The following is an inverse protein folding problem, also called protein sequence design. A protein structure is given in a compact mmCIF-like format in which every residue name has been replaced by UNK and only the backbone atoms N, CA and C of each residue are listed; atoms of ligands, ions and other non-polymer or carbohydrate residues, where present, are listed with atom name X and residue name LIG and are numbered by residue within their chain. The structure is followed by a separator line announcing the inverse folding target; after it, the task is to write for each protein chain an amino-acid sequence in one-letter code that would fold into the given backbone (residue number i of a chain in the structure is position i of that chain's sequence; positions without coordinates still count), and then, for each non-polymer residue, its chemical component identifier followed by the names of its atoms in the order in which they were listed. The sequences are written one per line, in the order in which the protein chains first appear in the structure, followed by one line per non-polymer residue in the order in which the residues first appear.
data_IF_592545059232
#
_entry.id   IF_592545059232
#
_cell.length_a   1.000
_cell.length_b   1.000
_cell.length_c   1.000
_cell.angle_alpha   90.00
_cell.angle_beta   90.00
_cell.angle_gamma   90.00
#
_symmetry.space_group_name_H-M   'P 1'
#
loop_
_entity.id
_entity.type
_entity.pdbx_description
1 polymer ?
#
# COMPACT_ATOMS: atom_id res chain seq x y z
N UNK A 1 62.96 -19.72 -2.05
CA UNK A 1 62.52 -18.44 -1.98
C UNK A 1 61.87 -18.22 -3.79
N UNK A 2 61.31 -19.25 -4.02
CA UNK A 2 60.66 -19.42 -5.79
C UNK A 2 58.90 -19.42 -5.54
N UNK A 3 58.51 -20.48 -3.99
CA UNK A 3 57.64 -20.34 -4.48
C UNK A 3 56.12 -19.64 -3.98
N UNK A 4 56.54 -18.28 -3.28
CA UNK A 4 56.12 -17.64 -2.68
C UNK A 4 55.71 -16.82 -4.14
N UNK A 5 56.68 -16.61 -4.87
CA UNK A 5 56.25 -15.91 -6.44
C UNK A 5 55.01 -16.24 -7.21
N UNK A 6 54.25 -17.68 -7.50
CA UNK A 6 54.04 -18.31 -7.93
C UNK A 6 52.28 -18.00 -7.28
N UNK A 7 52.29 -17.73 -6.07
CA UNK A 7 51.15 -17.33 -5.36
C UNK A 7 50.55 -16.45 -5.59
N UNK A 8 51.63 -15.54 -5.61
CA UNK A 8 50.92 -13.89 -6.02
C UNK A 8 50.31 -13.77 -7.10
N UNK A 9 51.37 -14.28 -8.43
CA UNK A 9 51.03 -14.44 -9.70
C UNK A 9 49.33 -14.82 -9.93
N UNK A 10 49.09 -16.09 -8.94
CA UNK A 10 47.76 -16.74 -8.96
C UNK A 10 46.63 -15.47 -8.27
N UNK A 11 47.07 -14.97 -7.30
CA UNK A 11 46.13 -14.29 -6.82
C UNK A 11 45.88 -13.29 -7.43
N UNK A 12 47.02 -12.56 -7.93
CA UNK A 12 46.31 -11.13 -8.67
C UNK A 12 45.70 -11.50 -10.11
N UNK A 13 46.00 -12.53 -10.62
CA UNK A 13 45.29 -12.95 -12.15
C UNK A 13 43.43 -13.33 -11.84
N UNK A 14 43.55 -14.01 -10.14
CA UNK A 14 42.24 -14.20 -9.88
C UNK A 14 41.63 -13.16 -9.10
N UNK A 15 42.15 -12.61 -8.30
CA UNK A 15 41.42 -10.71 -8.40
C UNK A 15 40.89 -9.76 -9.53
N UNK A 16 42.15 -10.00 -10.28
CA UNK A 16 41.59 -9.04 -11.62
C UNK A 16 40.70 -9.67 -12.39
N UNK A 17 40.26 -11.46 -12.46
CA UNK A 17 39.28 -11.85 -12.92
C UNK A 17 37.82 -11.84 -11.87
N UNK A 18 38.05 -12.06 -10.67
CA UNK A 18 37.06 -11.48 -10.26
C UNK A 18 36.61 -9.72 -10.54
N UNK A 19 37.15 -9.47 -10.50
CA UNK A 19 36.86 -7.66 -11.03
C UNK A 19 36.15 -7.71 -12.42
N UNK A 20 36.56 -8.50 -13.27
CA UNK A 20 35.86 -8.68 -13.90
C UNK A 20 34.26 -9.40 -13.78
N UNK A 21 34.03 -10.12 -13.13
CA UNK A 21 32.79 -10.55 -12.50
C UNK A 21 32.03 -9.72 -11.65
N UNK A 22 31.85 -8.62 -11.87
CA UNK A 22 30.63 -7.19 -11.10
C UNK A 22 29.76 -6.85 -12.07
N UNK A 23 29.63 -7.07 -13.07
CA UNK A 23 28.86 -6.55 -14.19
C UNK A 23 27.40 -7.46 -13.83
N UNK A 24 27.38 -8.96 -13.21
CA UNK A 24 26.33 -9.55 -12.75
C UNK A 24 25.78 -9.17 -11.79
N UNK A 25 26.57 -8.46 -10.72
CA UNK A 25 25.91 -7.98 -9.26
C UNK A 25 25.28 -6.71 -10.06
N UNK A 26 25.90 -5.73 -10.48
CA UNK A 26 25.48 -4.17 -10.98
C UNK A 26 24.09 -4.86 -11.84
N UNK A 27 23.80 -5.66 -12.19
CA UNK A 27 22.90 -6.13 -13.35
C UNK A 27 21.52 -6.89 -12.36
N UNK A 28 22.14 -7.63 -11.24
CA UNK A 28 21.16 -8.26 -10.13
C UNK A 28 20.48 -6.82 -9.80
N UNK A 29 21.36 -6.13 -8.85
CA UNK A 29 21.20 -5.29 -8.32
C UNK A 29 19.95 -4.15 -9.00
N UNK A 30 20.42 -3.81 -10.28
CA UNK A 30 19.71 -3.09 -11.21
C UNK A 30 17.70 -3.64 -10.81
N UNK A 31 18.16 -5.16 -11.79
CA UNK A 31 16.59 -5.89 -11.79
C UNK A 31 16.03 -5.49 -10.38
N UNK A 32 16.34 -5.88 -9.15
CA UNK A 32 15.98 -5.94 -7.59
C UNK A 32 15.48 -4.66 -7.63
N UNK A 33 16.23 -3.49 -8.44
CA UNK A 33 16.11 -1.97 -7.87
C UNK A 33 14.51 -1.91 -8.54
N UNK A 34 14.54 -2.16 -10.09
CA UNK A 34 13.40 -2.47 -11.03
C UNK A 34 11.62 -3.10 -10.53
N UNK A 35 12.34 -4.12 -9.93
CA UNK A 35 11.27 -4.87 -9.01
C UNK A 35 10.58 -4.39 -7.61
N UNK A 36 11.63 -3.52 -6.80
CA UNK A 36 11.23 -3.00 -5.71
C UNK A 36 10.24 -1.66 -6.14
N UNK A 37 10.65 -1.24 -7.20
CA UNK A 37 9.83 0.29 -7.61
C UNK A 37 8.69 -0.02 -8.41
N UNK A 38 8.70 -1.36 -9.52
CA UNK A 38 7.53 -1.90 -9.98
C UNK A 38 6.58 -2.05 -9.01
N UNK A 39 6.66 -3.47 -8.11
CA UNK A 39 6.54 -3.50 -7.32
C UNK A 39 5.45 -2.19 -6.06
N UNK A 40 6.07 -1.47 -5.61
CA UNK A 40 5.79 -0.63 -4.56
C UNK A 40 4.87 0.30 -5.25
N UNK A 41 4.83 0.47 -6.96
CA UNK A 41 4.08 1.50 -7.66
C UNK A 41 2.98 0.90 -8.16
N UNK A 42 2.85 -0.64 -8.04
CA UNK A 42 1.69 -1.24 -8.27
C UNK A 42 1.23 -1.66 -7.22
N UNK A 43 1.58 -2.07 -5.82
CA UNK A 43 0.94 -1.98 -5.15
C UNK A 43 0.14 -0.80 -4.49
N UNK A 44 1.24 0.58 -4.67
CA UNK A 44 0.29 1.89 -4.97
C UNK A 44 -1.05 2.65 -5.76
N UNK A 45 -0.72 1.77 -6.55
CA UNK A 45 -1.92 2.19 -7.99
C UNK A 45 -2.76 1.44 -7.39
N UNK A 46 -2.80 -0.38 -7.10
CA UNK A 46 -4.36 -1.02 -7.07
C UNK A 46 -4.82 -0.71 -5.11
N UNK A 47 -3.89 -0.44 -4.71
CA UNK A 47 -3.91 -0.14 -3.39
C UNK A 47 -4.67 1.39 -3.37
N UNK A 48 -4.89 1.72 -4.17
CA UNK A 48 -5.95 3.58 -4.53
C UNK A 48 -7.48 2.97 -3.92
N UNK A 49 -8.05 3.74 -2.54
CA UNK A 49 -8.99 3.82 -2.66
C UNK A 49 -9.99 4.83 -3.50
N UNK A 50 -10.88 4.32 -3.88
CA UNK A 50 -11.72 4.89 -5.10
C UNK A 50 -11.93 6.40 -4.10
N UNK A 51 -12.06 7.59 -5.06
CA UNK A 51 -12.67 8.68 -4.37
C UNK A 51 -13.91 8.53 -4.37
N UNK A 52 -14.26 8.40 -3.22
CA UNK A 52 -15.94 8.30 -2.54
C UNK A 52 -16.47 9.96 -2.81
N UNK A 53 -17.02 10.42 -3.55
CA UNK A 53 -18.14 11.45 -3.64
C UNK A 53 -19.00 12.28 -2.78
N UNK A 54 -18.54 12.21 -1.40
CA UNK A 54 -19.58 12.14 0.18
C UNK A 54 -19.05 13.15 0.59
N UNK A 55 -19.03 14.18 -0.03
CA UNK A 55 -18.73 15.79 0.96
C UNK A 55 -20.74 16.02 1.31
N UNK A 56 -21.03 15.73 1.84
CA UNK A 56 -22.50 16.15 2.51
C UNK A 56 -21.91 18.02 3.36
N UNK A 57 -22.95 18.72 2.66
CA UNK A 57 -22.83 20.14 2.67
C UNK A 57 -23.54 20.67 4.49
N UNK A 58 -23.20 21.49 4.91
CA UNK A 58 -24.09 22.26 5.63
C UNK A 58 -25.78 22.51 5.49
N UNK A 59 -26.57 22.76 5.50
CA UNK A 59 -27.94 22.57 5.15
C UNK A 59 -28.28 21.58 3.66
N UNK A 60 -27.44 21.16 3.59
CA UNK A 60 -27.74 20.22 2.28
C UNK A 60 -28.95 19.14 2.97
N UNK A 61 -29.76 18.31 2.27
CA UNK A 61 -30.57 17.41 2.64
C UNK A 61 -29.87 16.10 2.97
N UNK A 62 -29.95 15.33 3.99
CA UNK A 62 -29.05 13.75 4.13
C UNK A 62 -29.91 13.21 2.98
N UNK A 63 -29.17 12.00 2.79
CA UNK A 63 -29.44 10.77 1.78
C UNK A 63 -30.46 10.05 3.02
N UNK A 64 -31.45 9.25 2.44
CA UNK A 64 -32.33 8.92 2.85
C UNK A 64 -32.06 7.00 3.44
N UNK A 65 -32.10 6.59 4.29
CA UNK A 65 -31.56 4.95 4.88
C UNK A 65 -32.61 4.47 5.51
N UNK A 66 -32.95 3.43 5.55
CA UNK A 66 -33.39 2.51 6.65
C UNK A 66 -32.57 1.61 7.23
N UNK A 67 -32.75 1.47 8.52
CA UNK A 67 -31.76 0.44 8.81
C UNK A 67 -32.02 0.28 10.34
N UNK A 68 -31.89 -1.40 10.32
CA UNK A 68 -32.44 -1.93 12.33
C UNK A 68 -31.62 -1.40 13.16
N UNK A 69 -32.61 -1.57 14.26
CA UNK A 69 -32.14 -1.16 15.11
C UNK A 69 -31.96 -2.29 15.86
N UNK A 70 -31.48 -1.97 17.51
CA UNK A 70 -30.90 -3.23 18.15
C UNK A 70 -31.48 -3.90 18.30
N UNK A 71 -33.14 -4.08 17.93
CA UNK A 71 -33.82 -5.21 18.12
C UNK A 71 -34.69 -5.60 16.77
N UNK A 72 -33.90 -5.07 15.78
CA UNK A 72 -34.25 -5.64 14.62
C UNK A 72 -35.26 -5.18 13.65
N UNK A 73 -35.38 -4.21 14.75
CA UNK A 73 -36.96 -3.10 13.27
C UNK A 73 -36.15 -2.16 12.90
N UNK A 74 -37.22 -2.17 11.63
CA UNK A 74 -36.90 -1.11 10.53
C UNK A 74 -37.17 0.33 11.37
N UNK A 75 -35.91 1.32 11.10
CA UNK A 75 -36.01 2.16 11.82
C UNK A 75 -35.51 3.20 10.36
N UNK A 76 -36.60 4.36 9.68
CA UNK A 76 -35.79 4.96 8.77
C UNK A 76 -36.23 6.42 9.16
N UNK A 77 -34.86 7.24 8.55
CA UNK A 77 -34.27 8.81 8.52
C UNK A 77 -35.39 9.73 8.18
N UNK A 78 -36.21 9.19 7.11
CA UNK A 78 -37.84 9.48 6.68
C UNK A 78 -38.65 10.34 7.80
N UNK A 79 -39.31 9.27 8.75
CA UNK A 79 -39.58 9.11 9.83
C UNK A 79 -39.44 10.42 11.01
N UNK A 80 -38.17 10.82 10.62
CA UNK A 80 -37.95 11.70 11.89
C UNK A 80 -38.01 13.30 11.56
N UNK A 81 -37.86 13.58 9.96
CA UNK A 81 -38.72 14.84 9.59
C UNK A 81 -39.45 15.79 10.09
N UNK A 82 -38.90 16.71 10.62
CA UNK A 82 -39.71 17.83 11.17
C UNK A 82 -40.12 17.64 12.59
N UNK A 83 -40.12 16.08 12.81
CA UNK A 83 -40.40 15.93 14.33
C UNK A 83 -39.38 16.17 15.40
N UNK A 84 -38.02 16.25 15.22
CA UNK A 84 -36.81 16.38 16.10
C UNK A 84 -35.98 16.23 15.31
N UNK A 85 -34.84 17.45 16.08
CA UNK A 85 -33.72 16.87 15.60
C UNK A 85 -33.06 15.24 16.12
N UNK A 86 -31.95 15.26 14.95
CA UNK A 86 -31.61 13.63 14.82
C UNK A 86 -30.07 13.73 14.64
N UNK A 87 -29.54 13.24 15.66
CA UNK A 87 -27.79 13.07 15.50
C UNK A 87 -27.49 11.99 14.53
N UNK A 88 -26.61 11.53 13.68
CA UNK A 88 -25.63 10.15 12.96
C UNK A 88 -24.60 10.14 13.77
N UNK A 89 -24.51 9.05 14.61
CA UNK A 89 -23.42 8.47 14.89
C UNK A 89 -22.69 7.28 14.01
N UNK A 90 -21.81 7.55 13.09
CA UNK A 90 -21.00 6.35 12.37
C UNK A 90 -19.97 5.86 13.27
N UNK A 91 -20.12 4.15 13.54
CA UNK A 91 -18.62 3.71 14.41
C UNK A 91 -18.10 2.69 13.36
N UNK A 92 -16.92 2.06 13.38
CA UNK A 92 -16.18 1.18 12.83
C UNK A 92 -16.05 0.09 13.83
N UNK A 93 -16.97 -1.06 13.69
CA UNK A 93 -16.91 -1.95 14.97
C UNK A 93 -18.31 -2.78 15.46
N UNK A 94 -17.58 -4.02 15.84
CA UNK A 94 -19.05 -4.41 16.21
C UNK A 94 -18.68 -4.85 17.74
N UNK A 95 -19.52 -4.46 18.61
CA UNK A 95 -19.56 -3.99 19.94
C UNK A 95 -20.37 -5.14 20.56
#
# INVERSE_FOLDING_TARGET
MIAAALGTALAALAVVRARARRWPAWLALGLASLLLVGGAWFNFVLARIPDTPTTLRVGERPPDFTLPDAAGRPVSLAGYRGKKPVVLVFYRGYW
#
